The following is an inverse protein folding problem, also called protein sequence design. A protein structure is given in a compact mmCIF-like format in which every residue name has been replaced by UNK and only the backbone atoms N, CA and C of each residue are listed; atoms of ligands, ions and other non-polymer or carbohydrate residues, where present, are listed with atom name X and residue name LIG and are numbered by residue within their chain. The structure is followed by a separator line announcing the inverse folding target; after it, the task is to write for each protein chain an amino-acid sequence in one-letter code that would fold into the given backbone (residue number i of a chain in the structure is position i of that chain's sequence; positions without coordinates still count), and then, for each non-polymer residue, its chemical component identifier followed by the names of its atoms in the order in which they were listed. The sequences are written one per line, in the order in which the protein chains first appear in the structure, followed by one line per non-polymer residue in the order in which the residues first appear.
data_IF_255510739305
#
_entry.id   IF_255510739305
#
_cell.length_a   1.000
_cell.length_b   1.000
_cell.length_c   1.000
_cell.angle_alpha   90.00
_cell.angle_beta   90.00
_cell.angle_gamma   90.00
#
_symmetry.space_group_name_H-M   'P 1'
#
loop_
_entity.id
_entity.type
_entity.pdbx_description
1 polymer ?
#
# COMPACT_ATOMS: atom_id res chain seq x y z
N UNK A 1 21.10 -25.08 -7.32
CA UNK A 1 19.68 -24.49 -7.09
C UNK A 1 18.73 -25.49 -7.65
N UNK A 2 18.97 -27.27 -7.75
CA UNK A 2 18.10 -28.04 -8.21
C UNK A 2 16.95 -28.40 -6.87
N UNK A 3 17.08 -27.73 -6.39
CA UNK A 3 15.96 -28.37 -5.13
C UNK A 3 14.86 -27.41 -4.40
N UNK A 4 15.14 -25.99 -5.52
CA UNK A 4 14.12 -25.11 -5.02
C UNK A 4 12.63 -25.11 -5.02
N UNK A 5 11.78 -25.46 -4.33
CA UNK A 5 10.23 -25.47 -4.28
C UNK A 5 9.40 -24.05 -4.19
N UNK A 6 8.55 -23.38 -5.20
CA UNK A 6 8.55 -22.16 -5.33
C UNK A 6 6.97 -22.80 -4.30
N UNK A 7 7.11 -21.76 -3.33
CA UNK A 7 5.65 -22.11 -2.46
C UNK A 7 4.41 -20.90 -2.17
N UNK A 8 5.14 -19.82 -2.79
CA UNK A 8 4.54 -18.95 -2.89
C UNK A 8 4.79 -17.43 -3.63
N UNK A 9 3.91 -16.99 -3.92
CA UNK A 9 4.35 -15.30 -4.85
C UNK A 9 3.45 -14.52 -4.51
N UNK A 10 3.61 -13.58 -3.94
CA UNK A 10 2.66 -12.41 -3.24
C UNK A 10 3.28 -11.02 -4.11
N UNK A 11 2.74 -10.25 -3.88
CA UNK A 11 2.83 -8.70 -4.47
C UNK A 11 1.85 -7.57 -3.55
N UNK A 12 2.72 -6.56 -3.74
CA UNK A 12 2.49 -5.30 -2.90
C UNK A 12 2.79 -3.95 -3.93
N UNK A 13 1.56 -2.98 -4.10
CA UNK A 13 1.84 -2.33 -5.09
C UNK A 13 2.01 -1.00 -3.48
N UNK A 14 3.04 -0.55 -4.32
CA UNK A 14 3.47 0.13 -3.17
C UNK A 14 3.36 1.76 -4.31
N UNK A 15 2.82 2.62 -3.26
CA UNK A 15 2.62 4.49 -3.26
C UNK A 15 3.03 5.30 -2.54
N UNK A 16 4.35 6.12 -2.96
CA UNK A 16 5.25 6.72 -2.60
C UNK A 16 4.10 8.28 -2.47
N UNK A 17 4.57 8.64 -1.36
CA UNK A 17 3.86 9.73 -0.93
C UNK A 17 5.07 10.70 0.09
N UNK A 18 4.48 12.47 0.10
CA UNK A 18 5.03 13.07 0.35
C UNK A 18 5.23 13.33 1.83
N UNK A 19 4.20 12.59 2.29
CA UNK A 19 3.85 12.93 3.94
C UNK A 19 3.74 11.28 4.22
N UNK A 20 3.69 11.25 5.98
CA UNK A 20 3.39 10.18 6.64
C UNK A 20 1.67 9.70 6.46
N UNK A 21 1.79 8.20 6.09
CA UNK A 21 1.11 7.31 5.72
C UNK A 21 0.07 6.76 7.01
N UNK A 22 0.57 7.16 8.01
CA UNK A 22 -0.20 5.89 9.07
C UNK A 22 -1.80 7.13 9.25
N UNK A 23 -2.02 8.11 9.06
CA UNK A 23 -3.60 8.58 8.89
C UNK A 23 -4.01 8.32 7.83
N UNK A 24 -3.74 7.66 6.66
CA UNK A 24 -4.26 7.22 5.44
C UNK A 24 -4.43 6.14 4.95
N UNK A 25 -3.20 5.41 5.86
CA UNK A 25 -3.18 3.55 4.72
C UNK A 25 -4.07 3.10 4.60
N UNK A 26 -4.99 2.95 5.60
CA UNK A 26 -6.42 1.99 5.28
C UNK A 26 -7.46 2.79 4.54
N UNK A 27 -7.47 4.66 4.03
CA UNK A 27 -8.41 4.89 3.91
C UNK A 27 -8.04 5.16 2.54
N UNK A 28 -6.81 5.00 1.89
CA UNK A 28 -6.20 5.27 0.66
C UNK A 28 -6.43 3.65 -0.08
N UNK A 29 -6.14 2.94 0.61
CA UNK A 29 -6.84 1.45 0.07
C UNK A 29 -8.09 0.86 -0.16
N UNK A 30 -8.69 1.32 1.24
CA UNK A 30 -10.52 1.26 0.65
C UNK A 30 -10.99 2.31 -0.54
N UNK A 31 -10.31 3.31 -0.23
CA UNK A 31 -10.49 4.15 -1.39
C UNK A 31 -10.10 3.70 -2.81
N UNK A 32 -9.53 3.01 -3.12
CA UNK A 32 -8.62 3.07 -4.46
C UNK A 32 -8.96 1.14 -4.58
N UNK A 33 -9.52 0.33 -3.77
CA UNK A 33 -10.01 -0.92 -3.81
C UNK A 33 -10.97 -1.51 -3.58
N UNK A 34 -12.14 -0.85 -2.54
CA UNK A 34 -13.29 -0.99 -2.16
C UNK A 34 -12.97 -2.44 -1.10
N UNK A 35 -11.91 -2.33 -0.69
CA UNK A 35 -11.27 -3.52 0.29
C UNK A 35 -11.46 -2.82 1.51
N UNK A 36 -12.46 -3.46 2.30
CA UNK A 36 -11.76 -2.63 4.16
C UNK A 36 -11.01 -3.49 5.29
N UNK A 37 -10.36 -3.01 5.44
CA UNK A 37 -9.46 -3.54 7.01
C UNK A 37 -10.81 -3.88 8.01
N UNK A 38 -10.80 -5.02 9.13
CA UNK A 38 -11.19 -5.63 9.90
C UNK A 38 -11.98 -4.95 11.13
N UNK A 39 -11.23 -3.30 10.81
CA UNK A 39 -10.90 -2.39 11.79
C UNK A 39 -12.78 -1.61 11.22
N UNK A 40 -13.28 -1.55 10.14
CA UNK A 40 -14.09 -0.87 9.30
C UNK A 40 -13.95 0.32 9.16
N UNK A 41 -13.20 1.45 10.34
CA UNK A 41 -12.93 2.79 9.68
C UNK A 41 -12.53 3.30 8.30
N UNK A 42 -12.68 2.54 7.43
CA UNK A 42 -12.72 2.83 6.26
C UNK A 42 -13.96 2.30 5.20
N UNK A 43 -15.14 1.98 6.06
CA UNK A 43 -16.02 1.55 5.09
C UNK A 43 -16.52 2.72 4.45
N UNK A 44 -16.62 4.25 5.03
CA UNK A 44 -17.35 5.07 4.02
C UNK A 44 -16.45 5.04 2.53
N UNK A 45 -14.92 5.48 2.91
CA UNK A 45 -14.50 5.36 1.51
C UNK A 45 -14.55 3.86 0.39
N UNK A 46 -15.38 2.60 0.59
CA UNK A 46 -15.16 1.49 0.42
C UNK A 46 -16.39 1.81 -0.48
N UNK A 47 -17.41 2.89 -0.03
CA UNK A 47 -18.85 3.19 -0.37
C UNK A 47 -18.37 3.38 -1.66
N UNK A 48 -17.56 4.84 -1.44
CA UNK A 48 -16.79 5.77 -2.54
C UNK A 48 -16.22 5.03 -3.63
N UNK A 49 -15.41 4.10 -3.43
CA UNK A 49 -15.21 3.31 -4.68
C UNK A 49 -16.15 2.88 -5.30
N UNK A 50 -17.24 1.89 -5.15
CA UNK A 50 -18.57 1.33 -5.84
C UNK A 50 -19.15 2.39 -6.23
N UNK A 51 -19.43 3.80 -5.58
CA UNK A 51 -20.43 4.72 -6.19
C UNK A 51 -19.69 5.74 -7.76
N UNK A 52 -18.12 5.78 -7.60
CA UNK A 52 -17.47 6.52 -8.50
C UNK A 52 -17.25 5.52 -9.62
N UNK A 53 -17.16 4.20 -9.77
CA UNK A 53 -16.99 3.31 -10.85
C UNK A 53 -18.29 2.88 -11.36
N UNK A 54 -19.19 2.90 -10.60
CA UNK A 54 -20.45 2.68 -11.40
C UNK A 54 -20.92 1.11 -11.10
N UNK A 55 -19.87 0.36 -10.48
CA UNK A 55 -19.95 -1.06 -10.11
C UNK A 55 -21.00 -1.25 -9.68
N UNK A 56 -22.00 -2.31 -9.93
CA UNK A 56 -22.86 -3.29 -9.04
C UNK A 56 -22.13 -3.81 -8.09
N UNK A 57 -22.30 -3.70 -7.15
CA UNK A 57 -22.02 -4.03 -5.83
C UNK A 57 -21.57 -5.97 -5.50
N UNK A 58 -21.67 -6.59 -6.88
CA UNK A 58 -21.00 -7.98 -6.94
C UNK A 58 -19.82 -7.45 -8.29
N UNK A 59 -19.35 -6.82 -8.38
CA UNK A 59 -18.24 -6.56 -9.41
C UNK A 59 -17.32 -5.82 -8.38
N UNK A 60 -16.24 -6.37 -7.85
CA UNK A 60 -14.92 -5.61 -7.63
C UNK A 60 -13.40 -6.28 -8.40
N UNK A 61 -13.25 -5.70 -9.29
CA UNK A 61 -12.18 -6.02 -10.39
C UNK A 61 -11.36 -6.36 -9.41
N UNK A 62 -11.05 -6.10 -7.88
CA UNK A 62 -9.66 -6.36 -6.94
C UNK A 62 -10.13 -7.79 -6.44
N UNK A 63 -11.16 -7.84 -6.07
CA UNK A 63 -11.89 -9.20 -5.74
C UNK A 63 -11.02 -10.52 -6.09
N UNK A 64 -10.61 -11.38 -5.14
CA UNK A 64 -9.62 -12.80 -5.83
C UNK A 64 -8.47 -11.77 -5.87
N UNK A 65 -8.02 -10.96 -6.16
CA UNK A 65 -6.55 -10.45 -6.47
C UNK A 65 -6.01 -9.98 -4.85
N UNK A 66 -6.55 -8.97 -4.37
CA UNK A 66 -6.32 -8.36 -2.94
C UNK A 66 -5.91 -9.61 -2.11
N UNK A 67 -5.34 -9.25 -1.05
CA UNK A 67 -5.55 -10.41 -0.07
C UNK A 67 -5.06 -9.46 1.51
N UNK A 68 -5.61 -10.18 2.80
CA UNK A 68 -5.43 -9.31 3.65
C UNK A 68 -4.10 -10.29 4.21
N UNK A 69 -3.19 -9.09 5.25
CA UNK A 69 -2.22 -9.54 6.21
C UNK A 69 -2.10 -9.44 7.64
N UNK A 70 -1.91 -10.01 8.07
CA UNK A 70 -1.98 -9.82 9.44
C UNK A 70 -1.29 -8.58 9.63
N UNK A 71 -1.55 -7.42 10.58
CA UNK A 71 -1.09 -6.62 10.96
C UNK A 71 -0.26 -6.81 12.43
N UNK A 72 0.54 -5.73 13.09
CA UNK A 72 1.12 -5.61 14.35
C UNK A 72 0.01 -5.70 15.67
N UNK A 73 -0.71 -5.26 15.52
CA UNK A 73 -2.07 -5.65 15.83
C UNK A 73 -2.95 -6.61 16.45
N UNK A 74 -2.46 -8.09 15.41
CA UNK A 74 -3.16 -9.25 15.21
C UNK A 74 -4.56 -9.50 14.32
N UNK A 75 -4.40 -8.09 13.50
CA UNK A 75 -6.06 -7.64 12.93
C UNK A 75 -5.54 -8.14 11.43
N UNK A 76 -6.22 -8.03 10.28
CA UNK A 76 -6.04 -8.48 8.76
C UNK A 76 -6.50 -7.37 8.13
N UNK A 77 -5.59 -6.70 6.95
CA UNK A 77 -5.68 -5.35 6.15
C UNK A 77 -5.06 -6.23 5.02
N UNK A 78 -5.89 -5.34 3.93
CA UNK A 78 -5.19 -5.49 2.67
C UNK A 78 -3.94 -4.13 2.43
N UNK A 79 -3.51 -3.81 3.31
CA UNK A 79 -2.69 -2.61 3.33
C UNK A 79 -1.63 -2.56 4.24
N UNK A 80 -0.73 -1.96 4.02
CA UNK A 80 0.37 -1.71 5.95
C UNK A 80 0.92 -0.17 4.82
N UNK A 81 1.24 0.34 6.32
CA UNK A 81 2.59 1.52 6.23
C UNK A 81 3.85 0.60 5.45
N UNK A 82 4.37 1.68 4.76
CA UNK A 82 5.89 1.10 4.27
C UNK A 82 6.66 2.36 4.36
N UNK A 83 7.82 2.13 4.17
CA UNK A 83 8.97 2.98 4.72
C UNK A 83 9.37 3.34 2.69
N UNK A 84 9.94 5.02 2.94
CA UNK A 84 9.89 5.75 1.89
C UNK A 84 11.74 5.80 2.00
N UNK A 85 12.67 5.54 0.69
CA UNK A 85 14.36 5.80 0.89
C UNK A 85 14.29 6.87 0.61
N UNK A 86 13.10 8.03 0.14
CA UNK A 86 13.43 9.73 -0.02
C UNK A 86 13.58 10.78 1.14
N UNK A 87 12.58 9.91 1.73
CA UNK A 87 12.54 10.66 2.92
C UNK A 87 13.25 9.95 4.68
N UNK A 88 13.65 10.78 5.44
CA UNK A 88 14.19 10.09 6.81
C UNK A 88 13.42 10.53 8.03
N UNK A 89 13.27 9.80 9.09
CA UNK A 89 13.19 10.22 10.48
C UNK A 89 13.93 10.58 11.50
N UNK A 90 14.25 11.90 12.17
CA UNK A 90 14.84 11.49 13.22
C UNK A 90 14.71 11.18 14.48
N UNK A 91 15.49 11.05 15.83
CA UNK A 91 14.98 10.35 16.73
C UNK A 91 13.86 11.09 17.85
N UNK A 92 13.09 12.19 17.37
CA UNK A 92 12.20 13.37 17.82
C UNK A 92 11.29 12.93 17.03
N UNK A 93 11.42 12.22 15.60
CA UNK A 93 10.21 12.02 15.25
C UNK A 93 9.58 12.97 13.74
N UNK A 94 10.72 13.98 13.56
CA UNK A 94 11.01 14.77 12.67
C UNK A 94 11.10 14.53 11.61
N UNK A 95 10.37 14.84 10.17
CA UNK A 95 10.69 14.10 8.86
C UNK A 95 11.18 15.14 7.77
N UNK A 96 12.17 14.63 6.85
CA UNK A 96 12.63 15.82 5.76
C UNK A 96 13.05 14.61 4.44
N UNK A 97 12.79 15.40 3.64
CA UNK A 97 14.06 14.98 2.51
C UNK A 97 14.95 14.77 2.50
N UNK A 98 15.56 13.66 2.15
CA UNK A 98 17.18 13.17 2.19
C UNK A 98 18.22 13.79 1.37
N UNK A 99 19.14 14.54 2.15
CA UNK A 99 20.02 14.85 0.86
C UNK A 99 21.18 14.60 1.30
N UNK A 100 22.50 15.25 0.64
CA UNK A 100 23.94 14.77 1.34
C UNK A 100 23.85 15.77 2.70
N UNK A 101 22.98 16.61 3.04
CA UNK A 101 23.91 17.57 4.58
C UNK A 101 23.12 16.58 5.49
N UNK A 102 21.87 16.21 5.24
CA UNK A 102 20.94 15.80 6.37
C UNK A 102 21.00 14.26 6.70
N UNK A 103 22.01 13.81 5.61
CA UNK A 103 21.35 12.10 5.90
C UNK A 103 21.75 11.32 7.01
N UNK A 104 22.97 12.38 7.95
CA UNK A 104 23.20 11.89 9.52
C UNK A 104 22.42 12.22 10.83
N UNK A 105 21.66 13.27 10.41
CA UNK A 105 20.19 13.92 11.25
C UNK A 105 19.05 12.89 11.01
N UNK A 106 18.92 12.35 9.97
CA UNK A 106 17.45 11.64 9.54
C UNK A 106 17.71 10.17 9.40
N UNK A 107 18.18 9.37 10.14
CA UNK A 107 19.24 8.06 10.18
C UNK A 107 18.05 6.73 9.72
N UNK A 108 16.65 7.21 9.98
CA UNK A 108 15.75 6.02 9.81
C UNK A 108 15.22 6.11 8.86
N UNK A 109 14.73 5.80 7.94
CA UNK A 109 13.72 5.30 6.43
C UNK A 109 12.13 6.07 7.20
N UNK A 110 11.40 7.47 6.26
CA UNK A 110 10.35 7.82 7.30
C UNK A 110 8.88 6.56 6.50
N UNK A 111 7.72 6.61 7.45
CA UNK A 111 7.09 5.70 6.96
C UNK A 111 5.58 6.62 5.99
N UNK A 112 6.29 6.90 4.77
CA UNK A 112 5.99 7.59 3.50
C UNK A 112 5.51 6.70 2.50
N UNK A 113 4.95 5.70 2.76
CA UNK A 113 4.32 4.89 1.52
C UNK A 113 3.40 3.58 2.26
N UNK A 114 2.44 3.30 1.30
CA UNK A 114 1.21 2.54 1.61
C UNK A 114 1.47 1.21 1.00
N UNK A 115 1.62 0.14 1.17
CA UNK A 115 1.34 -0.60 -0.08
C UNK A 115 0.26 -1.80 0.30
N UNK A 116 -0.17 -1.94 -0.75
CA UNK A 116 -1.39 -2.88 -1.00
C UNK A 116 -1.39 -4.13 -1.73
N UNK A 117 -1.51 -5.09 -0.66
CA UNK A 117 -1.38 -6.76 -1.18
C UNK A 117 -2.08 -6.87 -1.84
N UNK A 118 -1.82 -8.28 -2.95
CA UNK A 118 -2.09 -8.88 -3.87
C UNK A 118 -1.44 -10.18 -3.47
N UNK A 119 -2.51 -11.30 -4.00
CA UNK A 119 -2.14 -12.53 -4.53
C UNK A 119 -2.23 -13.59 -5.55
N UNK A 120 -1.88 -12.35 -6.48
CA UNK A 120 -2.09 -12.51 -7.83
C UNK A 120 -1.46 -11.16 -8.40
N UNK A 121 -0.58 -11.11 -9.70
CA UNK A 121 -0.30 -9.95 -10.16
C UNK A 121 -1.43 -9.11 -10.53
N UNK A 122 -1.51 -7.81 -10.21
CA UNK A 122 -2.87 -6.72 -10.86
C UNK A 122 -2.09 -6.75 -11.81
N UNK A 123 -3.26 -6.91 -12.97
CA UNK A 123 -3.52 -6.51 -13.84
C UNK A 123 -2.91 -4.49 -14.12
N UNK A 124 -2.45 -4.31 -15.57
CA UNK A 124 -2.04 -2.97 -15.77
C UNK A 124 -3.39 -1.95 -16.04
N UNK A 125 -4.49 -2.68 -15.92
CA UNK A 125 -6.06 -1.77 -15.69
C UNK A 125 -6.28 -1.80 -14.16
N UNK A 126 -6.12 -2.66 -13.54
CA UNK A 126 -5.94 -2.24 -11.98
C UNK A 126 -4.81 -1.34 -11.62
N UNK A 127 -4.11 -1.41 -11.72
CA UNK A 127 -2.91 -0.26 -11.25
C UNK A 127 -3.49 0.74 -11.73
N UNK A 128 -3.78 1.32 -13.09
CA UNK A 128 -4.11 2.60 -13.42
C UNK A 128 -5.23 3.20 -12.92
N UNK A 129 -6.33 2.34 -12.27
CA UNK A 129 -7.19 2.39 -11.59
C UNK A 129 -6.73 2.65 -9.98
N UNK A 130 -5.78 2.37 -9.64
CA UNK A 130 -5.21 2.62 -8.50
C UNK A 130 -4.76 3.96 -8.19
N UNK A 131 -3.78 3.74 -9.52
CA UNK A 131 -3.12 5.59 -9.97
C UNK A 131 -3.96 6.63 -10.11
N UNK A 132 -4.87 6.66 -10.87
CA UNK A 132 -5.77 7.39 -10.70
C UNK A 132 -6.93 7.98 -9.29
N UNK A 133 -7.47 7.11 -8.83
CA UNK A 133 -7.87 7.10 -7.61
C UNK A 133 -7.81 7.68 -6.47
N UNK A 134 -5.79 7.23 -6.23
CA UNK A 134 -5.08 7.60 -5.20
C UNK A 134 -4.98 9.37 -5.42
N UNK A 135 -4.51 9.60 -6.79
CA UNK A 135 -4.84 11.04 -6.82
C UNK A 135 -5.78 11.58 -6.19
N UNK A 136 -6.98 11.12 -7.06
CA UNK A 136 -8.67 11.99 -6.65
C UNK A 136 -8.72 12.25 -4.67
N UNK A 137 -8.27 10.85 -4.28
CA UNK A 137 -8.27 10.69 -2.79
C UNK A 137 -7.51 11.75 -2.17
N UNK A 138 -6.57 12.03 -2.88
CA UNK A 138 -5.20 13.28 -1.94
C UNK A 138 -6.02 14.72 -2.42
N UNK A 139 -6.90 14.78 -3.72
CA UNK A 139 -7.31 16.22 -3.92
C UNK A 139 -8.30 16.32 -2.89
N UNK A 140 -9.27 14.54 -3.03
CA UNK A 140 -10.42 15.55 -2.58
C UNK A 140 -10.67 15.38 -1.18
N UNK A 141 -10.06 14.82 -0.34
CA UNK A 141 -10.10 14.15 1.32
C UNK A 141 -9.10 15.08 1.62
N UNK A 142 -7.27 15.36 1.60
CA UNK A 142 -6.72 15.65 2.06
C UNK A 142 -5.78 16.97 1.12
N UNK A 143 -6.99 17.55 0.43
CA UNK A 143 -6.22 18.63 -0.21
C UNK A 143 -5.11 20.15 0.53
N UNK A 144 -5.79 20.36 2.06
CA UNK A 144 -5.48 20.94 2.82
C UNK A 144 -4.03 20.68 3.32
N UNK A 145 -3.85 19.29 3.61
CA UNK A 145 -3.00 18.82 3.86
C UNK A 145 -1.14 18.60 2.57
N UNK A 146 -1.70 19.09 1.71
CA UNK A 146 -1.19 18.90 0.22
C UNK A 146 -0.45 17.41 0.10
N UNK A 147 -0.94 16.52 0.32
CA UNK A 147 -0.58 14.96 0.17
C UNK A 147 -0.10 14.53 -1.26
N UNK A 148 0.69 14.35 -1.70
CA UNK A 148 0.97 14.25 -3.27
C UNK A 148 1.23 12.59 -3.55
N UNK A 149 0.99 11.78 -4.60
CA UNK A 149 1.83 10.63 -4.84
C UNK A 149 2.87 11.07 -5.77
N UNK A 150 3.93 10.56 -5.16
CA UNK A 150 5.02 10.73 -6.04
C UNK A 150 5.71 9.03 -6.56
N UNK A 151 5.42 8.29 -6.25
CA UNK A 151 6.14 7.32 -7.22
C UNK A 151 4.90 5.65 -6.64
N UNK A 152 4.75 4.95 -8.02
CA UNK A 152 3.66 3.84 -7.87
C UNK A 152 4.50 2.84 -8.28
N UNK A 153 4.57 1.56 -7.81
CA UNK A 153 5.44 0.32 -8.41
C UNK A 153 5.35 -0.54 -7.51
N UNK A 154 5.62 -1.87 -8.00
CA UNK A 154 5.18 -3.43 -7.82
C UNK A 154 6.28 -4.00 -7.32
N UNK A 155 6.14 -4.55 -6.07
CA UNK A 155 7.42 -5.52 -5.52
C UNK A 155 6.34 -6.85 -5.51
N UNK A 156 7.29 -7.85 -6.25
CA UNK A 156 7.00 -9.37 -5.85
C UNK A 156 7.89 -10.12 -5.01
N UNK A 157 7.28 -10.49 -3.84
CA UNK A 157 7.27 -11.54 -3.30
C UNK A 157 7.27 -12.98 -3.53
N UNK A 158 8.38 -13.55 -3.12
CA UNK A 158 8.80 -14.81 -4.11
C UNK A 158 9.23 -15.76 -2.24
N UNK A 159 8.36 -16.85 -1.93
CA UNK A 159 9.08 -17.80 -0.99
C UNK A 159 9.10 -19.17 -1.55
N UNK A 160 10.80 -19.65 -1.17
CA UNK A 160 10.95 -20.99 -1.70
C UNK A 160 11.02 -21.95 -0.63
N UNK A 161 11.22 -23.15 -0.88
CA UNK A 161 11.16 -24.19 0.26
C UNK A 161 12.54 -24.96 -0.36
N UNK A 162 13.11 -25.97 0.48
CA UNK A 162 13.82 -26.66 -0.16
C UNK A 162 13.62 -27.73 0.40
N UNK A 163 13.65 -28.96 -0.82
CA UNK A 163 13.26 -30.24 -0.75
C UNK A 163 14.19 -31.39 -0.12
N UNK A 164 14.32 -31.94 0.87
CA UNK A 164 15.11 -33.00 1.93
C UNK A 164 14.43 -33.72 1.91
N UNK A 165 14.92 -34.75 1.03
CA UNK A 165 14.72 -36.22 0.58
C UNK A 165 15.19 -36.88 2.41
N UNK A 166 15.03 -37.76 2.90
CA UNK A 166 15.35 -38.61 4.17
C UNK A 166 15.32 -39.81 3.77
#
# INVERSE_FOLDING_TARGET
MENQVLLSEDYALIIDTNKESLDFCCELCSYCTGMISEGEVDLKYSDAFYEDLKFSQNYNPFAGYCMDKLDENGDYSPCSVWLNKKYGIDENGNSAELNEENYSSYEYPAPFSVGIFFCKKPTQQQIEIIKERANKFFLEMYNEQSVKVEKVYLIKYTKYAEEQLI
#
